data_IF_943460630662
#
_entry.id   IF_943460630662
#
_cell.length_a   1.000
_cell.length_b   1.000
_cell.length_c   1.000
_cell.angle_alpha   90.00
_cell.angle_beta   90.00
_cell.angle_gamma   90.00
#
_symmetry.space_group_name_H-M   'P 1'
#
loop_
_entity.id
_entity.type
_entity.pdbx_description
1 polymer ?
#
# COMPACT_ATOMS: atom_id res chain seq x y z
N UNK A 1 22.23 -1.43 4.53
CA UNK A 1 21.59 -1.84 5.77
C UNK A 1 21.27 -3.45 4.73
N UNK A 2 20.79 -4.69 5.31
CA UNK A 2 20.81 -5.70 4.68
C UNK A 2 19.36 -6.00 4.19
N UNK A 3 18.17 -4.93 4.76
CA UNK A 3 17.38 -5.32 4.37
C UNK A 3 16.51 -4.58 2.98
N UNK A 4 17.26 -3.94 2.27
CA UNK A 4 17.05 -3.37 1.03
C UNK A 4 17.07 -4.79 0.30
N UNK A 5 18.06 -5.39 0.56
CA UNK A 5 18.33 -6.73 -0.22
C UNK A 5 17.24 -7.87 0.20
N UNK A 6 16.86 -8.13 1.30
CA UNK A 6 15.98 -9.19 2.08
C UNK A 6 14.36 -8.57 1.47
N UNK A 7 14.28 -7.18 1.24
CA UNK A 7 12.60 -6.92 0.76
C UNK A 7 12.70 -7.52 -0.49
N UNK A 8 13.70 -7.37 -1.77
CA UNK A 8 13.75 -7.62 -2.73
C UNK A 8 13.29 -9.60 -3.11
N UNK A 9 14.17 -9.87 -2.34
CA UNK A 9 13.75 -11.78 -2.00
C UNK A 9 12.82 -12.06 -1.73
N UNK A 10 12.01 -11.05 -1.33
CA UNK A 10 10.45 -11.74 -0.28
C UNK A 10 10.94 -11.80 1.11
N UNK A 11 12.39 -12.14 1.54
CA UNK A 11 12.56 -12.23 3.67
C UNK A 11 12.29 -11.46 4.34
N UNK A 12 10.30 -10.52 4.57
CA UNK A 12 10.40 -9.61 4.71
C UNK A 12 10.65 -9.50 6.38
N UNK A 13 10.62 -10.74 6.68
CA UNK A 13 10.45 -11.16 8.27
C UNK A 13 11.68 -10.18 8.48
N UNK A 14 13.25 -11.01 7.81
CA UNK A 14 14.35 -10.53 7.84
C UNK A 14 14.65 -9.29 7.75
N UNK A 15 13.99 -8.58 6.64
CA UNK A 15 13.83 -6.83 6.74
C UNK A 15 13.19 -6.50 8.01
N UNK A 16 12.24 -6.53 8.12
CA UNK A 16 11.59 -6.30 9.74
C UNK A 16 12.78 -6.09 10.75
N UNK A 17 12.63 -7.41 11.18
CA UNK A 17 14.19 -7.50 12.17
C UNK A 17 15.63 -6.53 12.03
N UNK A 18 15.93 -6.65 10.88
CA UNK A 18 16.98 -5.93 10.14
C UNK A 18 16.60 -4.25 11.08
N UNK A 19 15.57 -3.95 10.53
CA UNK A 19 14.73 -2.52 10.88
C UNK A 19 14.56 -2.25 12.22
N UNK A 20 14.01 -3.21 12.94
CA UNK A 20 13.68 -3.12 14.01
C UNK A 20 15.01 -2.65 14.99
N UNK A 21 15.88 -3.46 14.99
CA UNK A 21 17.23 -3.48 15.19
C UNK A 21 18.10 -1.90 15.03
N UNK A 22 17.71 -1.57 13.48
CA UNK A 22 18.73 -0.59 13.23
C UNK A 22 18.05 0.76 14.01
N UNK A 23 16.70 0.64 13.88
CA UNK A 23 15.75 1.79 14.54
C UNK A 23 16.19 1.87 16.10
N UNK A 24 16.33 0.85 17.10
CA UNK A 24 17.00 1.10 17.99
C UNK A 24 18.28 1.18 18.76
N UNK A 25 19.42 1.30 17.39
CA UNK A 25 20.27 1.67 18.03
C UNK A 25 20.56 3.22 17.32
N UNK A 26 19.60 3.49 16.46
CA UNK A 26 19.61 5.49 16.15
C UNK A 26 19.18 5.97 17.52
N UNK A 27 17.55 5.53 17.94
CA UNK A 27 16.68 5.32 19.05
C UNK A 27 17.90 6.06 19.63
N UNK A 28 19.10 5.26 20.05
CA UNK A 28 20.02 5.15 21.38
C UNK A 28 20.93 5.71 20.85
N UNK A 29 21.39 6.30 19.68
CA UNK A 29 22.24 7.08 19.26
C UNK A 29 22.28 8.63 18.89
N UNK A 30 21.30 8.75 18.61
CA UNK A 30 20.38 10.19 19.05
C UNK A 30 20.30 10.45 20.38
N UNK A 31 19.58 10.03 21.09
CA UNK A 31 19.76 10.55 22.38
C UNK A 31 20.77 10.57 23.01
N UNK A 32 21.69 10.40 22.94
CA UNK A 32 23.05 9.80 23.80
C UNK A 32 24.42 10.77 23.13
N UNK A 33 24.03 11.08 22.06
CA UNK A 33 24.71 12.65 21.27
C UNK A 33 24.16 13.17 20.92
N UNK A 34 22.46 13.26 20.95
CA UNK A 34 21.97 14.69 20.99
C UNK A 34 22.17 14.79 19.48
N UNK A 35 22.08 14.13 18.39
CA UNK A 35 22.25 14.49 17.13
C UNK A 35 21.31 15.45 16.23
N UNK A 36 21.56 16.21 15.51
CA UNK A 36 20.50 17.05 14.93
C UNK A 36 20.70 16.68 13.39
N UNK A 37 19.67 17.25 12.75
CA UNK A 37 20.14 17.70 11.23
C UNK A 37 19.80 16.08 10.24
N UNK A 38 20.46 16.09 9.34
CA UNK A 38 19.62 15.00 8.55
C UNK A 38 19.62 13.73 8.76
N UNK A 39 20.43 12.97 9.96
CA UNK A 39 20.50 12.00 10.19
C UNK A 39 19.01 11.07 11.03
N UNK A 40 18.71 12.38 11.86
CA UNK A 40 17.76 11.84 12.46
C UNK A 40 16.54 12.14 11.48
N UNK A 41 16.15 13.43 10.54
CA UNK A 41 15.62 13.75 10.24
C UNK A 41 15.04 13.07 8.74
N UNK A 42 16.29 11.92 8.16
CA UNK A 42 15.81 10.99 7.11
C UNK A 42 16.40 9.51 7.19
N UNK A 43 17.72 9.26 7.73
CA UNK A 43 18.39 7.68 7.69
C UNK A 43 16.96 7.43 8.89
N UNK A 44 17.15 7.43 10.23
CA UNK A 44 16.47 6.87 11.24
C UNK A 44 14.76 6.74 10.49
N UNK A 45 14.37 8.35 10.34
CA UNK A 45 12.83 7.64 9.82
C UNK A 45 13.02 6.34 8.45
N UNK A 46 13.88 6.22 7.55
CA UNK A 46 13.78 5.86 6.40
C UNK A 46 14.20 4.11 6.96
N UNK A 47 14.54 3.73 8.25
CA UNK A 47 14.37 2.29 9.00
C UNK A 47 12.91 2.04 9.19
N UNK A 48 12.51 3.20 9.91
CA UNK A 48 11.21 3.41 10.26
C UNK A 48 10.21 2.59 9.18
N UNK A 49 10.61 3.08 7.92
CA UNK A 49 10.01 3.51 6.25
C UNK A 49 10.00 2.12 6.01
N UNK A 50 10.81 1.12 6.29
CA UNK A 50 11.02 -0.22 5.99
C UNK A 50 10.73 -0.64 7.06
N UNK A 51 10.78 -0.64 8.32
CA UNK A 51 9.52 -2.02 9.11
C UNK A 51 8.16 -1.80 8.27
N UNK A 52 7.52 -0.77 8.45
CA UNK A 52 5.95 -0.61 7.64
C UNK A 52 6.20 -1.43 7.01
N UNK A 53 6.85 -1.06 5.38
CA UNK A 53 6.55 -1.42 4.31
C UNK A 53 6.89 -2.94 4.56
N UNK A 54 8.02 -3.77 4.95
CA UNK A 54 8.32 -5.48 5.51
C UNK A 54 7.25 -5.75 6.10
N UNK A 55 6.61 -5.21 6.87
CA UNK A 55 5.73 -5.62 7.97
C UNK A 55 4.24 -5.41 7.29
N UNK A 56 4.41 -4.98 6.51
CA UNK A 56 2.80 -4.64 5.46
C UNK A 56 2.81 -5.95 4.08
N UNK A 57 4.04 -6.74 4.10
CA UNK A 57 4.06 -7.75 3.35
C UNK A 57 3.52 -9.30 3.64
N UNK A 58 4.30 -8.98 5.07
CA UNK A 58 4.09 -10.42 6.09
C UNK A 58 2.51 -10.46 6.67
N UNK A 59 1.68 -9.12 6.26
CA UNK A 59 0.48 -9.25 7.06
C UNK A 59 0.32 -9.13 8.13
N UNK A 60 1.56 -8.65 8.80
CA UNK A 60 1.86 -7.60 10.58
C UNK A 60 1.04 -6.51 10.82
N UNK A 61 -0.20 -6.40 10.75
CA UNK A 61 -1.22 -5.30 10.55
C UNK A 61 -0.83 -4.41 12.06
N UNK A 62 -0.24 -4.69 13.22
CA UNK A 62 -0.27 -4.16 14.64
C UNK A 62 0.84 -3.35 14.45
N UNK A 63 2.15 -4.52 14.17
CA UNK A 63 3.67 -3.75 13.72
C UNK A 63 3.74 -2.87 12.59
N UNK A 64 2.92 -2.72 11.07
CA UNK A 64 2.86 -1.77 10.01
C UNK A 64 2.83 -0.65 10.85
N UNK A 65 1.49 -1.05 11.75
CA UNK A 65 0.79 0.76 11.57
C UNK A 65 1.41 1.35 12.63
N UNK A 66 1.81 0.69 13.61
CA UNK A 66 2.37 1.47 14.78
C UNK A 66 3.58 1.79 14.48
N UNK A 67 4.54 1.27 12.98
CA UNK A 67 5.67 1.51 12.17
C UNK A 67 5.52 2.71 11.64
N UNK A 68 4.10 2.60 11.02
CA UNK A 68 3.52 4.20 10.51
C UNK A 68 3.63 5.56 11.11
N UNK A 69 2.84 5.24 12.41
CA UNK A 69 2.41 6.47 13.34
C UNK A 69 3.68 6.78 13.53
N UNK A 70 5.01 5.80 14.31
CA UNK A 70 6.21 6.13 14.81
C UNK A 70 7.12 6.83 13.29
N UNK A 71 6.94 6.38 12.31
CA UNK A 71 7.47 7.38 11.18
C UNK A 71 7.12 9.05 11.22
N UNK A 72 5.78 9.12 11.13
CA UNK A 72 5.32 10.32 10.82
C UNK A 72 6.17 10.98 12.72
N UNK A 73 6.07 10.03 13.41
CA UNK A 73 5.99 10.81 14.73
C UNK A 73 7.64 11.48 15.33
N UNK A 74 8.00 10.70 14.65
CA UNK A 74 9.84 10.79 14.35
C UNK A 74 10.25 11.99 13.63
N UNK A 75 9.96 12.79 12.89
CA UNK A 75 10.07 14.09 11.87
C UNK A 75 9.34 14.64 12.75
N UNK A 76 9.82 15.75 13.21
CA UNK A 76 9.37 17.09 13.49
C UNK A 76 8.67 18.05 12.81
N UNK A 77 7.49 18.53 13.04
CA UNK A 77 6.34 19.06 11.61
C UNK A 77 7.20 19.99 11.04
N UNK A 78 7.85 20.75 11.92
CA UNK A 78 9.09 22.03 10.84
C UNK A 78 9.84 21.21 9.59
N UNK A 79 10.48 20.15 9.84
CA UNK A 79 11.51 19.83 8.95
C UNK A 79 10.40 19.17 7.59
N UNK A 80 8.88 18.91 7.77
CA UNK A 80 7.95 18.37 6.36
C UNK A 80 8.13 20.03 5.57
N UNK A 81 8.31 20.80 6.24
CA UNK A 81 8.16 22.43 6.06
C UNK A 81 9.26 22.86 5.21
N UNK A 82 10.47 22.52 5.62
CA UNK A 82 11.48 22.65 4.77
C UNK A 82 12.14 22.24 3.95
N UNK A 83 11.35 20.75 3.94
CA UNK A 83 12.08 19.72 2.74
C UNK A 83 10.89 19.24 2.22
N UNK A 84 10.12 19.59 1.22
CA UNK A 84 8.78 19.21 0.88
C UNK A 84 8.72 17.54 0.15
N UNK A 85 10.15 17.04 -0.23
CA UNK A 85 10.31 15.67 -0.03
C UNK A 85 9.91 14.57 0.87
N UNK A 86 10.25 15.12 1.76
CA UNK A 86 9.44 14.35 2.66
C UNK A 86 7.87 14.25 3.60
N UNK A 87 7.77 14.98 2.54
CA UNK A 87 6.03 14.93 2.42
C UNK A 87 5.38 13.09 2.08
N UNK A 88 6.42 12.75 1.44
CA UNK A 88 6.12 11.03 1.17
C UNK A 88 5.88 10.44 2.20
N UNK A 89 6.24 10.74 3.47
CA UNK A 89 6.04 9.63 4.33
C UNK A 89 5.00 10.14 5.41
N UNK A 90 4.20 11.07 5.25
CA UNK A 90 3.07 11.69 6.14
C UNK A 90 1.82 10.95 5.90
N UNK A 91 1.55 10.13 4.07
CA UNK A 91 0.35 9.78 4.11
C UNK A 91 0.48 8.12 4.57
N UNK A 92 1.81 7.90 5.07
CA UNK A 92 2.07 6.48 5.33
C UNK A 92 1.21 5.76 6.00
N UNK A 93 1.06 6.07 7.67
CA UNK A 93 -0.36 5.98 8.36
C UNK A 93 -1.38 4.92 7.41
N UNK A 94 -2.24 6.68 6.68
CA UNK A 94 -3.12 5.99 5.53
C UNK A 94 -2.74 4.79 4.73
N UNK A 95 -1.49 4.44 4.76
CA UNK A 95 -1.41 3.41 3.70
C UNK A 95 -1.53 2.03 4.66
N UNK A 96 -0.92 2.02 5.61
CA UNK A 96 -0.69 1.34 6.72
C UNK A 96 -2.74 0.97 6.75
N UNK A 97 -3.40 1.71 7.42
CA UNK A 97 -4.62 1.84 7.72
C UNK A 97 -5.65 0.84 6.03
N UNK A 98 -5.09 1.44 5.02
CA UNK A 98 -5.60 1.34 3.72
C UNK A 98 -5.47 -0.27 3.23
N UNK A 99 -4.07 -0.84 3.64
CA UNK A 99 -3.68 -2.28 3.25
C UNK A 99 -4.57 -3.25 3.63
N UNK A 100 -4.83 -2.54 5.48
CA UNK A 100 -5.50 -3.85 6.39
C UNK A 100 -6.74 -3.63 6.68
N UNK A 101 -7.16 -2.61 5.52
CA UNK A 101 -8.93 -2.47 5.60
C UNK A 101 -9.45 -1.87 6.82
N UNK A 102 -8.80 -1.15 7.55
CA UNK A 102 -8.90 -0.53 8.85
C UNK A 102 -10.11 0.74 8.66
N UNK A 103 -11.31 0.46 7.89
CA UNK A 103 -11.85 1.03 7.31
C UNK A 103 -12.72 2.18 8.46
N UNK A 104 -12.99 1.86 9.31
CA UNK A 104 -13.00 2.93 10.45
C UNK A 104 -12.21 4.06 11.28
N UNK A 105 -10.86 3.70 11.12
CA UNK A 105 -9.96 4.03 11.78
C UNK A 105 -9.72 5.37 10.96
N UNK A 106 -9.45 4.78 9.26
CA UNK A 106 -9.49 5.95 8.02
C UNK A 106 -10.42 7.36 8.15
N UNK A 107 -11.53 6.73 8.55
CA UNK A 107 -12.28 8.05 8.63
C UNK A 107 -12.30 8.89 9.47
N UNK A 108 -12.14 7.92 10.81
CA UNK A 108 -11.57 8.63 11.80
C UNK A 108 -10.17 10.21 11.60
N UNK A 109 -9.29 9.58 10.41
CA UNK A 109 -8.11 10.34 10.59
C UNK A 109 -8.62 11.97 9.95
N UNK A 110 -8.32 12.68 10.85
CA UNK A 110 -8.52 14.31 10.60
C UNK A 110 -7.95 14.54 9.45
N UNK A 111 -8.07 15.28 8.74
CA UNK A 111 -7.75 16.23 7.51
C UNK A 111 -6.72 16.51 7.78
N UNK A 112 -5.55 16.62 6.72
CA UNK A 112 -4.32 16.74 6.87
C UNK A 112 -3.80 18.31 6.47
N UNK A 113 -3.39 19.34 7.08
CA UNK A 113 -2.78 20.37 7.22
C UNK A 113 -2.94 21.01 5.65
N UNK A 114 -3.41 21.98 5.56
CA UNK A 114 -3.94 22.59 4.23
C UNK A 114 -2.46 22.42 2.86
N UNK A 115 -1.00 22.82 3.71
CA UNK A 115 0.18 22.81 3.00
C UNK A 115 0.57 21.52 2.47
N UNK A 116 0.18 20.44 3.35
CA UNK A 116 0.48 19.05 2.77
C UNK A 116 -0.74 18.52 1.67
N UNK A 117 -0.65 18.95 0.52
CA UNK A 117 -1.47 18.48 -0.55
C UNK A 117 -1.79 17.79 -1.47
N UNK A 118 -0.49 16.66 -1.36
CA UNK A 118 -0.09 14.93 -1.38
C UNK A 118 -1.21 14.12 -0.79
N UNK A 119 -0.64 14.64 0.57
CA UNK A 119 -0.95 13.83 1.97
C UNK A 119 -2.81 14.25 1.90
N UNK A 120 -3.12 14.83 1.38
CA UNK A 120 -5.27 15.43 1.09
C UNK A 120 -5.57 15.21 0.23
N UNK A 121 -4.84 14.75 -0.48
CA UNK A 121 -5.16 13.69 -2.13
C UNK A 121 -5.19 12.70 -1.63
N UNK A 122 -4.02 11.96 -1.00
CA UNK A 122 -3.86 10.53 -0.06
C UNK A 122 -5.27 10.32 0.71
N UNK A 123 -5.47 11.08 1.56
CA UNK A 123 -6.62 11.30 2.54
C UNK A 123 -7.84 11.08 2.02
N UNK A 124 -8.12 11.59 0.45
CA UNK A 124 -9.09 11.58 0.07
C UNK A 124 -9.32 10.39 -0.84
N UNK A 125 -8.19 9.50 -1.37
CA UNK A 125 -8.34 8.34 -1.94
C UNK A 125 -8.51 7.67 -1.30
N UNK A 126 -7.90 7.59 0.22
CA UNK A 126 -8.24 6.10 0.98
C UNK A 126 -9.82 5.95 1.19
N UNK A 127 -10.34 7.60 1.94
CA UNK A 127 -12.11 7.45 1.57
C UNK A 127 -12.38 7.06 0.90
N UNK A 128 -12.70 7.71 -0.38
CA UNK A 128 -13.01 6.96 -0.88
C UNK A 128 -12.91 5.11 -1.54
N UNK A 129 -12.07 4.72 -1.27
CA UNK A 129 -11.81 3.24 -0.71
C UNK A 129 -12.99 2.99 -0.12
N UNK A 130 -12.87 3.18 1.33
CA UNK A 130 -13.72 3.15 2.39
C UNK A 130 -15.38 3.07 1.98
N UNK A 131 -15.59 4.41 1.23
CA UNK A 131 -17.23 4.37 0.62
C UNK A 131 -17.30 3.15 -0.78
N UNK A 132 -16.16 3.78 -1.63
CA UNK A 132 -16.68 1.74 -2.42
C UNK A 132 -16.86 0.75 -1.67
N UNK A 133 -16.23 0.16 -0.62
CA UNK A 133 -16.04 -0.69 -0.37
C UNK A 133 -17.57 -0.88 0.60
N UNK A 134 -18.57 -0.11 0.83
CA UNK A 134 -19.57 -0.40 1.35
C UNK A 134 -20.59 -0.15 0.24
N UNK A 135 -20.29 -0.21 -1.09
CA UNK A 135 -21.38 -0.35 -1.98
C UNK A 135 -21.62 1.73 -2.51
N UNK A 136 -21.38 2.46 -2.04
CA UNK A 136 -21.33 3.90 -1.72
C UNK A 136 -20.72 4.25 -3.10
N UNK A 137 -21.00 3.99 -4.17
CA UNK A 137 -20.11 4.62 -5.46
C UNK A 137 -20.00 6.07 -5.58
N UNK A 138 -21.29 6.37 -5.24
CA UNK A 138 -21.21 8.40 -5.44
C UNK A 138 -19.99 9.17 -4.50
N UNK A 139 -20.66 8.85 -3.15
CA UNK A 139 -19.83 9.21 -1.98
C UNK A 139 -18.11 9.04 -2.40
N UNK A 140 -17.69 7.65 -2.89
CA UNK A 140 -16.33 7.33 -3.57
C UNK A 140 -16.39 8.16 -4.77
N UNK A 141 -16.76 8.61 -5.57
CA UNK A 141 -16.99 9.35 -6.53
C UNK A 141 -16.53 10.66 -6.42
N UNK A 142 -16.86 11.36 -5.14
CA UNK A 142 -17.10 12.27 -5.03
C UNK A 142 -15.61 12.72 -4.24
N UNK A 143 -15.48 11.80 -3.38
CA UNK A 143 -13.66 11.86 -3.23
C UNK A 143 -12.70 11.64 -3.88
N UNK A 144 -13.14 10.73 -5.59
CA UNK A 144 -12.09 10.75 -6.15
C UNK A 144 -11.76 12.16 -7.20
N UNK A 145 -12.83 12.45 -7.02
CA UNK A 145 -13.44 14.34 -7.77
C UNK A 145 -11.81 15.04 -6.68
N UNK A 146 -12.05 15.14 -5.52
CA UNK A 146 -11.50 16.28 -4.69
C UNK A 146 -10.03 15.38 -4.91
N UNK A 147 -9.74 14.36 -5.24
CA UNK A 147 -8.14 13.82 -5.64
C UNK A 147 -7.93 14.27 -6.73
N UNK A 148 -8.68 14.25 -7.91
CA UNK A 148 -8.44 14.72 -9.20
C UNK A 148 -7.72 15.83 -9.07
N UNK A 149 -8.61 17.05 -8.64
CA UNK A 149 -8.73 18.47 -8.53
C UNK A 149 -6.95 18.57 -7.72
N UNK A 150 -6.77 17.69 -6.79
CA UNK A 150 -5.25 18.29 -6.12
C UNK A 150 -4.34 17.16 -6.67
N UNK A 151 -4.49 16.32 -7.53
CA UNK A 151 -3.55 15.88 -8.57
C UNK A 151 -3.28 16.95 -9.97
N UNK A 152 -3.99 17.96 -10.19
CA UNK A 152 -4.03 18.89 -11.05
C UNK A 152 -3.25 20.30 -10.83
N UNK A 153 -3.30 20.23 -9.88
CA UNK A 153 -2.40 21.69 -8.79
C UNK A 153 -0.81 21.76 -8.97
N UNK A 154 -0.19 22.87 -9.66
CA UNK A 154 1.02 23.08 -10.43
C UNK A 154 1.89 22.85 -9.20
N UNK A 155 1.73 22.87 -7.64
CA UNK A 155 2.58 22.12 -6.79
C UNK A 155 3.05 21.18 -6.64
N UNK A 156 1.80 20.61 -6.45
CA UNK A 156 1.66 18.79 -6.50
C UNK A 156 2.48 18.28 -8.26
N UNK A 157 1.78 18.53 -9.69
CA UNK A 157 2.91 18.40 -10.36
C UNK A 157 4.59 18.55 -10.75
N UNK A 158 4.87 19.49 -9.96
CA UNK A 158 6.37 19.98 -9.93
C UNK A 158 6.81 19.30 -8.19
N UNK A 159 6.04 18.18 -7.29
CA UNK A 159 6.34 17.66 -6.55
C UNK A 159 7.53 16.70 -6.64
N UNK A 160 8.25 16.71 -6.35
CA UNK A 160 9.20 15.33 -6.31
C UNK A 160 9.60 14.91 -4.85
N UNK A 161 8.92 13.97 -4.59
CA UNK A 161 9.06 13.41 -2.79
C UNK A 161 10.13 12.01 -3.03
N UNK A 162 10.34 12.01 -1.72
CA UNK A 162 11.35 10.72 -1.46
C UNK A 162 11.85 10.24 -2.79
N UNK A 163 12.63 9.50 -3.19
CA UNK A 163 12.85 8.12 -4.03
C UNK A 163 12.68 9.16 -5.72
N UNK A 164 12.64 10.21 -5.47
CA UNK A 164 12.50 10.65 -6.93
C UNK A 164 11.10 10.43 -7.49
N UNK A 165 10.12 9.93 -7.00
CA UNK A 165 8.84 10.08 -7.55
C UNK A 165 8.26 10.97 -7.60
N UNK A 166 7.18 11.73 -8.67
CA UNK A 166 6.78 12.44 -8.99
C UNK A 166 5.21 12.40 -8.09
N UNK A 167 4.76 13.63 -7.31
CA UNK A 167 3.77 13.10 -6.60
C UNK A 167 2.58 13.28 -7.20
N UNK A 168 2.24 13.73 -8.33
CA UNK A 168 1.20 13.94 -9.13
C UNK A 168 1.51 12.10 -9.98
N UNK A 169 2.26 11.70 -10.78
CA UNK A 169 2.20 10.36 -11.12
C UNK A 169 1.66 9.20 -9.73
N UNK A 170 1.80 9.45 -8.78
CA UNK A 170 1.49 8.78 -7.63
C UNK A 170 -0.28 8.77 -7.65
N UNK A 171 -0.33 10.37 -7.78
CA UNK A 171 -2.27 10.48 -7.92
C UNK A 171 -2.57 9.59 -8.79
N UNK A 172 -1.93 9.74 -10.38
CA UNK A 172 -2.86 8.94 -11.13
C UNK A 172 -2.88 7.96 -11.10
N UNK A 173 -1.57 7.27 -10.31
CA UNK A 173 -2.08 5.40 -9.68
C UNK A 173 -3.10 5.60 -8.48
N UNK A 174 -3.37 6.56 -7.51
CA UNK A 174 -4.25 6.40 -6.74
C UNK A 174 -5.82 6.92 -7.42
N UNK A 175 -5.94 7.49 -8.51
CA UNK A 175 -7.06 7.97 -9.16
C UNK A 175 -7.64 7.13 -10.01
N UNK A 176 -6.45 6.32 -10.92
CA UNK A 176 -7.17 5.12 -11.70
C UNK A 176 -7.73 3.92 -10.72
N UNK A 177 -6.90 3.50 -9.43
CA UNK A 177 -7.32 2.63 -9.04
C UNK A 177 -8.70 3.05 -8.34
N UNK A 178 -9.15 4.26 -7.49
CA UNK A 178 -10.14 4.41 -6.92
C UNK A 178 -10.81 4.63 -8.18
N UNK A 179 -10.81 4.96 -9.42
CA UNK A 179 -11.76 5.01 -10.45
C UNK A 179 -12.51 3.22 -10.64
N UNK A 180 -11.22 2.34 -10.78
CA UNK A 180 -11.67 0.99 -10.67
C UNK A 180 -12.49 0.42 -9.32
N UNK A 181 -12.40 1.17 -8.28
CA UNK A 181 -13.10 0.72 -6.82
C UNK A 181 -14.73 1.44 -7.40
N UNK A 182 -14.52 2.47 -7.90
CA UNK A 182 -15.90 3.02 -7.87
C UNK A 182 -17.05 2.42 -8.83
N UNK A 183 -16.21 2.11 -9.98
CA UNK A 183 -16.84 1.30 -11.40
C UNK A 183 -17.11 -0.11 -10.63
N UNK A 184 -16.30 -0.77 -9.47
CA UNK A 184 -16.50 -2.29 -9.41
C UNK A 184 -18.06 -2.04 -8.17
N UNK A 185 -18.31 -0.82 -7.18
CA UNK A 185 -18.97 -0.25 -6.51
C UNK A 185 -20.44 -0.33 -7.32
N UNK A 186 -20.33 -0.51 -8.21
CA UNK A 186 -21.19 0.04 -9.68
C UNK A 186 -21.67 -1.25 -10.13
N UNK A 187 -21.02 -2.22 -10.44
CA UNK A 187 -20.96 -3.63 -10.85
C UNK A 187 -20.36 -3.60 -12.31
N UNK A 188 -19.68 -2.33 -12.56
CA UNK A 188 -19.10 -2.26 -13.77
C UNK A 188 -18.17 -3.14 -13.84
N UNK A 189 -17.65 -3.99 -14.16
CA UNK A 189 -16.62 -5.10 -13.78
C UNK A 189 -15.29 -4.91 -14.66
N UNK A 190 -15.75 -5.02 -16.19
CA UNK A 190 -14.93 -4.41 -17.00
C UNK A 190 -14.61 -3.24 -17.22
N UNK A 191 -14.88 -2.25 -16.82
CA UNK A 191 -14.37 -1.17 -16.18
C UNK A 191 -13.54 -0.44 -15.13
N UNK A 192 -13.54 -1.59 -13.98
CA UNK A 192 -12.76 -1.68 -12.83
C UNK A 192 -11.69 -2.16 -13.56
N UNK A 193 -11.47 -3.71 -14.08
CA UNK A 193 -10.45 -4.23 -14.30
C UNK A 193 -9.68 -3.16 -15.44
N UNK A 194 -10.01 -2.54 -16.30
CA UNK A 194 -9.68 -1.28 -17.44
C UNK A 194 -8.79 0.17 -16.70
N UNK A 195 -9.53 0.05 -15.72
CA UNK A 195 -9.00 1.74 -14.75
C UNK A 195 -7.81 0.59 -14.00
N UNK A 196 -7.83 -0.26 -13.66
CA UNK A 196 -6.89 -1.10 -12.21
C UNK A 196 -5.70 -1.02 -13.32
N UNK A 197 -5.68 -1.66 -14.67
CA UNK A 197 -5.08 -2.31 -15.58
C UNK A 197 -3.48 -0.60 -16.20
N UNK A 198 -4.45 0.22 -15.99
CA UNK A 198 -4.11 2.23 -16.31
C UNK A 198 -3.14 2.05 -15.24
N UNK A 199 -3.53 1.75 -13.93
CA UNK A 199 -3.08 2.02 -12.72
C UNK A 199 -1.54 1.12 -12.52
N UNK A 200 -1.39 -0.22 -13.43
CA UNK A 200 -0.39 -0.96 -12.93
C UNK A 200 0.60 -0.07 -13.86
N UNK A 201 0.38 0.10 -15.12
CA UNK A 201 0.84 0.47 -16.12
C UNK A 201 1.82 2.02 -15.61
N UNK A 202 0.79 2.70 -15.08
CA UNK A 202 1.77 3.91 -14.13
C UNK A 202 2.95 3.53 -13.08
N UNK A 203 2.48 2.40 -12.49
CA UNK A 203 3.10 1.63 -11.25
C UNK A 203 4.14 1.28 -11.62
N UNK A 204 4.29 0.68 -12.94
CA UNK A 204 5.60 -0.25 -13.23
C UNK A 204 6.39 0.79 -14.35
N UNK A 205 5.88 2.34 -14.62
CA UNK A 205 7.02 3.21 -14.96
C UNK A 205 7.10 4.12 -14.05
N UNK A 206 7.15 3.89 -12.80
CA UNK A 206 7.94 4.39 -11.44
C UNK A 206 9.45 4.21 -11.20
N UNK A 207 10.03 5.31 -10.83
CA UNK A 207 11.68 4.78 -10.42
C UNK A 207 12.29 3.80 -9.48
N UNK A 208 13.08 2.71 -9.95
CA UNK A 208 13.10 1.68 -8.61
C UNK A 208 13.58 2.31 -7.47
N UNK A 209 13.28 2.71 -6.44
CA UNK A 209 13.62 3.05 -4.56
C UNK A 209 13.13 1.41 -3.90
N UNK A 210 13.66 1.08 -3.07
CA UNK A 210 13.13 1.01 -1.63
C UNK A 210 13.13 1.67 -0.46
N UNK A 211 11.93 1.33 0.27
CA UNK A 211 10.52 0.97 -0.13
C UNK A 211 10.28 1.28 -1.64
N UNK A 212 8.92 0.25 -2.25
CA UNK A 212 8.51 0.80 -3.58
C UNK A 212 7.81 1.85 -3.46
N UNK A 213 7.78 3.82 -4.11
CA UNK A 213 7.37 4.63 -3.86
C UNK A 213 5.47 4.55 -3.56
N UNK A 214 5.07 3.22 -4.52
CA UNK A 214 3.23 3.00 -4.11
C UNK A 214 3.10 1.83 -2.95
N UNK A 215 1.98 1.82 -2.06
CA UNK A 215 1.92 0.90 -1.09
C UNK A 215 1.72 -0.77 -1.51
N UNK A 216 1.02 -0.56 -2.42
CA UNK A 216 0.00 -1.91 -2.67
C UNK A 216 0.61 -2.42 -4.31
N UNK A 217 0.91 -3.41 -4.60
CA UNK A 217 0.85 -3.82 -5.85
C UNK A 217 -0.02 -4.01 -6.68
N UNK A 218 -0.31 -2.87 -7.25
CA UNK A 218 -1.52 -3.26 -8.13
C UNK A 218 -2.14 -4.60 -8.84
N UNK A 219 -1.32 -5.47 -9.37
CA UNK A 219 -1.44 -6.36 -10.02
C UNK A 219 -1.95 -7.49 -8.85
N UNK A 220 -1.52 -7.44 -7.29
CA UNK A 220 -2.65 -8.26 -6.54
C UNK A 220 -4.08 -7.60 -6.65
N UNK A 221 -4.33 -6.57 -6.89
CA UNK A 221 -5.96 -5.82 -7.06
C UNK A 221 -6.62 -6.73 -8.43
N UNK A 222 -5.66 -6.19 -9.20
CA UNK A 222 -6.33 -7.07 -10.94
C UNK A 222 -6.48 -8.53 -10.48
N UNK A 223 -5.38 -9.11 -10.23
CA UNK A 223 -6.02 -10.66 -9.89
C UNK A 223 -7.39 -11.25 -9.07
N UNK A 224 -7.85 -10.25 -7.86
CA UNK A 224 -8.64 -10.23 -7.21
C UNK A 224 -9.81 -10.01 -7.73
N UNK A 225 -9.62 -9.05 -8.57
CA UNK A 225 -11.03 -8.36 -9.29
C UNK A 225 -11.30 -9.33 -10.55
N UNK A 226 -9.91 -9.91 -11.11
CA UNK A 226 -10.60 -11.13 -12.38
C UNK A 226 -11.02 -12.26 -11.52
N UNK A 227 -10.74 -13.01 -10.36
CA UNK A 227 -11.48 -13.70 -9.54
C UNK A 227 -13.27 -13.71 -9.82
N UNK A 228 -13.29 -12.18 -9.01
CA UNK A 228 -14.44 -12.07 -8.81
C UNK A 228 -15.29 -11.51 -9.98
N UNK A 229 -14.31 -11.61 -11.51
CA UNK A 229 -15.12 -11.69 -12.42
C UNK A 229 -15.34 -13.09 -13.06
N UNK A 230 -15.07 -14.26 -12.25
CA UNK A 230 -14.63 -15.54 -12.48
C UNK A 230 -13.95 -15.80 -13.78
N UNK A 231 -12.56 -14.92 -13.97
CA UNK A 231 -11.61 -14.91 -14.89
C UNK A 231 -10.43 -16.31 -14.19
N UNK A 232 -10.30 -16.59 -13.63
CA UNK A 232 -9.26 -17.32 -13.05
C UNK A 232 -8.05 -17.74 -13.55
N UNK A 233 -8.28 -17.84 -15.01
CA UNK A 233 -7.01 -17.89 -16.10
C UNK A 233 -6.28 -16.95 -16.34
N UNK A 234 -6.77 -15.53 -16.52
CA UNK A 234 -6.40 -14.57 -16.41
C UNK A 234 -5.75 -13.76 -15.09
N UNK A 235 -6.21 -14.42 -14.04
CA UNK A 235 -5.94 -13.63 -12.60
C UNK A 235 -4.71 -14.73 -12.21
N UNK A 236 -4.82 -15.80 -12.44
CA UNK A 236 -3.54 -16.99 -12.56
C UNK A 236 -2.20 -16.07 -12.84
N UNK A 237 -2.07 -15.91 -14.20
CA UNK A 237 -1.03 -15.11 -14.79
C UNK A 237 -0.64 -13.71 -14.37
N UNK A 238 -1.93 -13.05 -14.06
CA UNK A 238 -1.69 -11.92 -12.91
C UNK A 238 -1.20 -12.21 -11.76
N UNK A 239 -1.32 -13.09 -10.80
CA UNK A 239 -0.64 -12.96 -9.72
C UNK A 239 0.59 -13.72 -9.82
N UNK A 240 1.02 -14.70 -10.85
CA UNK A 240 2.75 -14.85 -11.11
C UNK A 240 3.27 -13.77 -11.74
N UNK A 241 2.98 -12.80 -12.12
CA UNK A 241 3.72 -11.83 -12.81
C UNK A 241 3.51 -10.52 -11.39
N UNK A 242 2.56 -10.49 -10.39
CA UNK A 242 3.15 -10.28 -9.35
C UNK A 242 3.58 -10.45 -8.36
N UNK A 243 4.25 -11.63 -8.50
CA UNK A 243 5.37 -12.59 -7.63
C UNK A 243 6.56 -12.54 -8.05
N UNK A 244 6.86 -12.07 -9.21
CA UNK A 244 7.97 -12.45 -10.07
C UNK A 244 8.68 -11.04 -9.34
N UNK A 245 7.79 -9.79 -9.29
CA UNK A 245 8.31 -8.37 -8.63
C UNK A 245 8.25 -8.16 -7.18
N UNK A 246 7.66 -9.04 -6.60
CA UNK A 246 7.04 -9.08 -4.59
C UNK A 246 7.11 -10.41 -4.20
N UNK A 247 7.94 -11.48 -4.53
CA UNK A 247 8.33 -12.78 -3.74
C UNK A 247 7.97 -13.00 -2.84
N UNK A 248 7.01 -14.21 -2.47
CA UNK A 248 6.08 -14.69 -0.85
C UNK A 248 4.94 -13.33 -0.68
N UNK A 249 4.93 -12.52 -1.17
CA UNK A 249 3.52 -11.85 -1.26
C UNK A 249 2.01 -12.24 -0.95
N UNK A 250 2.16 -12.47 0.03
CA UNK A 250 0.99 -13.60 0.92
C UNK A 250 -0.88 -13.28 0.28
N UNK A 251 -0.84 -12.06 -0.26
CA UNK A 251 -2.04 -12.11 -0.82
C UNK A 251 -1.85 -12.60 -2.14
N UNK A 252 -1.05 -12.45 -2.43
CA UNK A 252 -0.95 -12.95 -4.19
C UNK A 252 -1.02 -14.57 -4.55
N UNK A 253 -0.08 -14.84 -3.93
CA UNK A 253 -0.26 -16.67 -3.05
C UNK A 253 -1.28 -16.73 -2.83
N UNK A 254 -2.18 -16.30 -2.18
CA UNK A 254 -3.27 -16.78 -1.62
C UNK A 254 -4.39 -16.78 -3.29
N UNK A 255 -4.25 -15.51 -3.94
CA UNK A 255 -5.13 -15.05 -5.08
C UNK A 255 -4.57 -16.36 -5.92
N UNK A 256 -3.40 -16.43 -6.13
CA UNK A 256 -3.08 -17.49 -7.02
C UNK A 256 -3.33 -19.03 -6.88
N UNK A 257 -3.33 -19.58 -5.59
CA UNK A 257 -4.01 -20.63 -4.97
C UNK A 257 -4.98 -21.02 -5.66
N UNK A 258 -5.82 -19.92 -5.17
CA UNK A 258 -7.38 -19.92 -5.42
C UNK A 258 -7.66 -19.73 -6.85
N UNK A 259 -7.08 -19.22 -7.77
CA UNK A 259 -7.10 -19.23 -9.35
C UNK A 259 -6.72 -20.55 -9.80
N UNK A 260 -6.26 -21.72 -9.45
CA UNK A 260 -5.12 -22.43 -9.58
C UNK A 260 -6.46 -23.89 -9.47
N UNK A 261 -6.90 -23.55 -8.00
CA UNK A 261 -8.13 -24.33 -7.87
C UNK A 261 -9.18 -24.21 -8.76
N UNK A 262 -9.94 -23.19 -9.12
CA UNK A 262 -10.86 -22.56 -9.98
C UNK A 262 -10.73 -23.33 -11.33
N UNK A 263 -9.31 -22.97 -11.57
CA UNK A 263 -9.05 -24.04 -12.86
C UNK A 263 -9.24 -25.51 -12.84
N UNK A 264 -9.16 -26.57 -11.38
CA UNK A 264 -8.98 -27.87 -11.13
C UNK A 264 -7.66 -28.56 -11.25
N UNK A 265 -6.55 -27.40 -11.05
CA UNK A 265 -4.94 -27.74 -10.68
C UNK A 265 -4.79 -27.51 -10.15
N UNK A 266 -5.30 -28.99 -9.19
CA UNK A 266 -5.08 -29.43 -7.69
C UNK A 266 -3.59 -28.72 -6.87
N UNK A 267 -2.92 -29.99 -7.82
CA UNK A 267 -1.28 -30.16 -7.42
C UNK A 267 -0.99 -29.28 -7.57
N UNK A 268 -0.33 -28.50 -8.27
CA UNK A 268 -0.08 -27.11 -8.19
C UNK A 268 -0.55 -26.09 -7.36
N UNK A 269 -1.88 -25.75 -7.05
CA UNK A 269 -2.62 -25.03 -5.92
C UNK A 269 -2.18 -25.69 -4.63
N UNK A 270 -1.51 -27.00 -4.00
CA UNK A 270 -1.56 -27.54 -3.07
C UNK A 270 0.11 -26.46 -2.66
N UNK A 271 0.80 -27.12 -3.78
CA UNK A 271 2.50 -26.37 -3.63
C UNK A 271 2.25 -24.90 -3.10
N UNK A 272 1.40 -23.77 -4.17
CA UNK A 272 1.36 -22.36 -3.49
C UNK A 272 0.37 -22.39 -1.88
N UNK A 273 0.02 -23.09 -2.14
CA UNK A 273 -0.83 -23.14 -0.45
C UNK A 273 0.28 -23.30 0.46
N UNK A 274 1.61 -24.21 0.52
CA UNK A 274 2.74 -24.26 1.47
C UNK A 274 3.25 -23.25 1.39
N UNK A 275 3.17 -22.18 0.11
CA UNK A 275 4.40 -21.05 0.06
C UNK A 275 3.31 -20.21 0.70
N UNK A 276 2.48 -20.24 0.83
CA UNK A 276 1.12 -19.21 1.29
C UNK A 276 1.33 -19.24 2.70
N UNK A 277 1.16 -20.66 3.59
CA UNK A 277 1.20 -21.04 4.80
C UNK A 277 2.90 -20.18 5.51
N UNK A 278 3.57 -20.46 4.89
CA UNK A 278 5.22 -19.80 4.99
C UNK A 278 5.19 -18.16 4.96
N UNK A 279 5.05 -17.94 4.12
CA UNK A 279 4.85 -16.38 3.78
C UNK A 279 3.84 -15.62 4.60
N UNK A 280 2.98 -16.15 4.85
CA UNK A 280 1.86 -16.00 6.13
C UNK A 280 1.82 -16.42 7.26
N UNK A 281 2.85 -16.95 7.97
CA UNK A 281 2.64 -17.76 9.31
C UNK A 281 2.89 -16.85 10.34
N UNK A 282 3.29 -15.04 9.95
CA UNK A 282 3.37 -14.18 11.07
C UNK A 282 2.21 -13.18 11.13
N UNK A 283 1.27 -13.41 9.81
CA UNK A 283 -0.13 -12.22 9.78
C UNK A 283 -0.65 -12.45 10.98
N UNK A 284 -0.93 -11.24 11.37
CA UNK A 284 -2.20 -10.94 12.87
C UNK A 284 -3.34 -10.78 12.31
N UNK A 285 -3.66 -10.78 10.35
CA UNK A 285 -4.71 -10.60 9.55
C UNK A 285 -4.79 -11.92 8.97
N UNK A 286 -5.82 -12.60 8.85
CA UNK A 286 -6.02 -12.83 7.76
C UNK A 286 -6.33 -12.64 6.43
N UNK A 287 -5.68 -13.42 5.05
CA UNK A 287 -5.44 -12.71 3.91
C UNK A 287 -6.92 -12.58 3.49
N UNK A 288 -8.07 -12.48 4.07
CA UNK A 288 -9.03 -11.96 3.67
C UNK A 288 -8.96 -10.77 3.12
N UNK A 289 -10.04 -10.59 1.51
CA UNK A 289 -9.31 -9.61 0.82
C UNK A 289 -10.46 -8.49 1.20
N UNK A 290 -9.63 -7.27 0.68
CA UNK A 290 -10.54 -6.00 0.16
C UNK A 290 -11.25 -6.32 -0.83
N UNK A 291 -12.53 -5.87 -0.64
CA UNK A 291 -13.41 -5.97 -1.47
C UNK A 291 -14.65 -5.16 -1.01
N UNK A 292 -14.99 -4.01 -1.51
CA UNK A 292 -16.40 -3.45 -1.83
C UNK A 292 -17.70 -3.71 -2.44
N UNK A 293 -17.58 -5.48 -2.68
CA UNK A 293 -18.90 -6.37 -3.01
C UNK A 293 -18.63 -7.90 -2.51
N UNK A 294 -19.84 -7.85 -2.02
CA UNK A 294 -20.55 -8.87 -1.31
C UNK A 294 -19.48 -9.81 0.23
N UNK A 295 -19.05 -8.56 0.96
CA UNK A 295 -19.44 -9.46 2.46
C UNK A 295 -20.54 -9.22 2.85
N UNK A 296 -21.36 -10.40 2.85
CA UNK A 296 -22.44 -10.61 3.43
C UNK A 296 -22.53 -10.97 5.00
N UNK A 297 -21.22 -11.00 5.31
CA UNK A 297 -21.47 -10.83 7.14
C UNK A 297 -21.47 -9.55 7.53
N UNK A 298 -22.64 -9.30 7.88
CA UNK A 298 -23.16 -8.37 8.78
C UNK A 298 -22.05 -8.97 10.20
N UNK A 299 -21.39 -7.96 10.84
CA UNK A 299 -21.32 -8.29 12.23
C UNK A 299 -22.65 -7.77 13.23
N UNK A 300 -22.69 -9.32 13.75
CA UNK A 300 -23.63 -9.03 15.37
C UNK A 300 -23.13 -8.25 16.14
#
# INVERSE_FOLDING_TARGET
MPAHIYMRIGRYYEASLANEAAAKADESYITQCSVQGFYPAMYYPHNIHFLWASASMEGRSTVAIDAARKLVASIPLQRFREFSFLEAFLPTPLFALARFSKWHEILAEPKPAPEFKYTTAIWHYVRGLVFASQGKADEAAAEQAQLLALAQNDTIKNLILFGGSNAAALLDIANHTLAGEVAGARGQIDEMIRELWQAAKLQDALPYIEPPPWYLPIRQVIGQALLKAKRPAEAETTFREDLKQNPFNGWSLQGLEQSLRLQGKREEADGVQEQFKQAWSRADVTAAYLSSCCSSDKPQ
#
